data_IF_593033062814
#
_entry.id   IF_593033062814
#
_cell.length_a   1.000
_cell.length_b   1.000
_cell.length_c   1.000
_cell.angle_alpha   90.00
_cell.angle_beta   90.00
_cell.angle_gamma   90.00
#
_symmetry.space_group_name_H-M   'P 1'
#
loop_
_entity.id
_entity.type
_entity.pdbx_description
1 polymer ?
#
# COMPACT_ATOMS: atom_id res chain seq x y z
N UNK A 1 -0.47 -9.63 -14.73
CA UNK A 1 1.00 -8.11 -13.84
C UNK A 1 0.09 -7.92 -12.54
N UNK A 2 1.02 -8.31 -11.76
CA UNK A 2 0.77 -7.89 -10.17
C UNK A 2 1.55 -7.09 -9.84
N UNK A 3 1.73 -6.14 -8.56
CA UNK A 3 2.67 -5.29 -8.13
C UNK A 3 3.27 -6.39 -6.82
N UNK A 4 4.28 -6.72 -6.49
CA UNK A 4 4.71 -6.77 -5.09
C UNK A 4 5.32 -5.46 -4.34
N UNK A 5 5.48 -5.86 -2.92
CA UNK A 5 5.88 -4.82 -1.50
C UNK A 5 7.22 -5.56 -1.38
N UNK A 6 8.02 -4.59 -0.78
CA UNK A 6 8.88 -4.95 -0.23
C UNK A 6 8.27 -5.48 1.46
N UNK A 7 8.97 -6.01 2.00
CA UNK A 7 8.27 -6.34 3.67
C UNK A 7 8.74 -5.74 4.48
N UNK A 8 9.93 -4.96 4.81
CA UNK A 8 10.52 -4.25 5.32
C UNK A 8 9.35 -3.11 5.47
N UNK A 9 9.62 -1.94 4.48
CA UNK A 9 9.11 -1.30 3.97
C UNK A 9 7.43 -1.24 3.97
N UNK A 10 6.49 -2.29 3.45
CA UNK A 10 5.38 -2.54 3.97
C UNK A 10 5.36 -2.20 5.59
N UNK A 11 5.90 -2.84 6.04
CA UNK A 11 6.04 -3.15 7.30
C UNK A 11 5.95 -1.48 8.40
N UNK A 12 7.32 -0.73 7.87
CA UNK A 12 7.59 0.16 7.97
C UNK A 12 6.38 1.79 7.74
N UNK A 13 5.49 1.23 6.82
CA UNK A 13 4.27 1.72 6.50
C UNK A 13 2.87 1.38 7.37
N UNK A 14 2.74 0.58 7.79
CA UNK A 14 1.71 -0.37 8.73
C UNK A 14 1.99 0.31 9.86
N UNK A 15 3.14 0.38 10.72
CA UNK A 15 3.26 0.71 12.08
C UNK A 15 3.20 2.65 11.78
N UNK A 16 3.61 3.49 10.73
CA UNK A 16 3.22 4.40 10.87
C UNK A 16 2.28 4.95 11.02
N UNK A 17 1.23 4.46 9.71
CA UNK A 17 -0.72 4.37 10.14
C UNK A 17 -1.06 4.00 11.14
N UNK A 18 -0.59 3.24 11.87
CA UNK A 18 -0.90 2.80 13.15
C UNK A 18 -0.80 3.87 14.54
N UNK A 19 0.86 3.83 14.45
CA UNK A 19 0.82 5.34 15.17
C UNK A 19 0.03 6.44 15.15
N UNK A 20 0.09 7.49 14.06
CA UNK A 20 -0.64 8.04 13.80
C UNK A 20 -2.25 7.88 13.80
N UNK A 21 -2.72 6.54 13.67
CA UNK A 21 -4.20 6.29 14.52
C UNK A 21 -4.28 6.48 16.12
N UNK A 22 -3.49 6.10 16.35
CA UNK A 22 -3.03 5.96 18.08
C UNK A 22 -3.09 7.82 18.29
N UNK A 23 -2.17 8.39 18.27
CA UNK A 23 -2.05 9.53 18.18
C UNK A 23 -3.23 10.45 18.17
N UNK A 24 -4.19 10.04 17.07
CA UNK A 24 -5.58 10.49 16.58
C UNK A 24 -6.75 10.19 17.70
N UNK A 25 -6.48 9.39 18.51
CA UNK A 25 -7.59 8.07 18.97
C UNK A 25 -8.34 7.76 17.98
N UNK A 26 -7.98 7.45 16.82
CA UNK A 26 -8.74 7.06 15.78
C UNK A 26 -8.60 5.19 16.04
N UNK A 27 -9.87 4.55 16.15
CA UNK A 27 -9.43 3.33 16.30
C UNK A 27 -9.90 2.58 15.10
N UNK A 28 -10.80 3.18 13.44
CA UNK A 28 -11.45 2.29 12.59
C UNK A 28 -10.77 3.52 11.66
N UNK A 29 -11.41 3.00 10.53
CA UNK A 29 -11.25 3.96 8.89
C UNK A 29 -12.80 3.12 8.70
N UNK A 30 -13.70 4.47 8.01
CA UNK A 30 -15.10 3.89 7.79
C UNK A 30 -14.22 3.53 6.22
N UNK A 31 -14.60 2.88 5.47
CA UNK A 31 -15.00 2.84 4.19
C UNK A 31 -16.06 2.46 3.48
N UNK A 32 -16.10 3.03 2.16
CA UNK A 32 -17.66 3.20 1.33
C UNK A 32 -17.86 1.75 1.09
N UNK A 33 -18.51 0.97 1.06
CA UNK A 33 -19.30 -0.13 0.33
C UNK A 33 -17.89 -1.40 0.35
N UNK A 34 -17.40 -1.41 1.60
CA UNK A 34 -16.45 -1.77 2.63
C UNK A 34 -16.44 -1.97 3.75
N UNK A 35 -16.16 -3.20 4.37
CA UNK A 35 -15.87 -3.26 5.78
C UNK A 35 -15.17 -2.19 6.06
N UNK A 36 -15.43 -1.53 7.53
CA UNK A 36 -14.48 -0.50 8.58
C UNK A 36 -13.21 -1.17 8.52
N UNK A 37 -11.93 -0.79 8.22
CA UNK A 37 -10.72 -1.25 9.10
C UNK A 37 -10.68 -0.71 10.04
N UNK A 38 -9.66 -1.36 11.25
CA UNK A 38 -9.41 -1.43 11.99
C UNK A 38 -7.86 -1.27 12.38
N UNK A 39 -7.49 0.44 12.68
CA UNK A 39 -6.32 1.06 12.54
C UNK A 39 -5.78 0.32 13.84
N UNK A 40 -5.97 -0.50 14.34
CA UNK A 40 -5.29 -1.10 15.71
C UNK A 40 -4.59 -2.78 15.25
N UNK A 41 -5.40 -3.35 14.18
CA UNK A 41 -5.48 -4.52 13.80
C UNK A 41 -3.89 -4.50 12.43
N UNK A 42 -2.61 -4.90 12.98
CA UNK A 42 -1.64 -4.59 11.59
C UNK A 42 -1.77 -5.25 10.33
N UNK A 43 -2.62 -6.30 10.46
CA UNK A 43 -3.09 -7.19 9.31
C UNK A 43 -4.04 -6.52 8.86
N UNK A 44 -5.13 -5.44 9.06
CA UNK A 44 -6.08 -5.09 8.22
C UNK A 44 -5.37 -4.09 7.73
N UNK A 45 -4.57 -3.14 8.57
CA UNK A 45 -4.21 -2.14 7.86
C UNK A 45 -2.50 -2.43 6.74
N UNK A 46 -2.49 -3.34 6.74
CA UNK A 46 -1.56 -4.24 5.59
C UNK A 46 -1.96 -4.44 4.74
N UNK A 47 -3.46 -5.25 4.74
CA UNK A 47 -4.27 -5.17 3.73
C UNK A 47 -4.57 -4.36 3.24
N UNK A 48 -5.17 -3.13 3.57
CA UNK A 48 -5.88 -1.58 3.39
C UNK A 48 -4.88 -0.84 2.63
N UNK A 49 -3.34 -1.25 2.95
CA UNK A 49 -2.43 -0.68 1.87
C UNK A 49 -1.88 -1.09 0.91
N UNK A 50 -2.00 -2.75 0.77
CA UNK A 50 -1.97 -3.62 -0.33
C UNK A 50 -2.95 -2.87 -1.10
N UNK A 51 -3.96 -3.24 -0.79
CA UNK A 51 -5.29 -3.07 -1.57
C UNK A 51 -4.85 -1.52 -2.35
N UNK A 52 -5.40 -0.38 -1.39
CA UNK A 52 -5.00 1.13 -2.26
C UNK A 52 -4.01 1.05 -3.31
N UNK A 53 -2.97 0.49 -3.02
CA UNK A 53 -1.68 0.51 -4.36
C UNK A 53 -2.44 -0.56 -5.29
N UNK A 54 -2.99 -1.26 -5.17
CA UNK A 54 -3.40 -2.28 -6.29
C UNK A 54 -3.83 -1.53 -6.89
N UNK A 55 -5.23 -1.03 -6.57
CA UNK A 55 -6.17 0.01 -6.95
C UNK A 55 -5.69 1.34 -8.00
N UNK A 56 -4.55 2.02 -7.04
CA UNK A 56 -3.91 2.91 -7.91
C UNK A 56 -2.93 2.38 -8.72
N UNK A 57 -2.46 1.62 -9.12
CA UNK A 57 -1.86 0.37 -10.00
C UNK A 57 -2.45 0.14 -10.87
N UNK A 58 -3.63 -0.36 -10.68
CA UNK A 58 -5.06 -0.79 -12.47
C UNK A 58 -5.49 0.80 -12.55
N UNK A 59 -5.41 1.68 -11.58
CA UNK A 59 -5.77 3.05 -12.44
C UNK A 59 -4.69 3.64 -13.23
N UNK A 60 -3.68 3.27 -12.64
CA UNK A 60 -2.34 4.16 -13.83
C UNK A 60 -2.19 3.31 -15.03
N UNK A 61 -2.32 1.58 -15.02
CA UNK A 61 -2.91 0.71 -16.23
C UNK A 61 -3.21 1.71 -17.39
N UNK A 62 -4.60 2.13 -16.79
CA UNK A 62 -5.60 2.48 -18.36
C UNK A 62 -5.13 4.02 -18.34
N UNK A 63 -4.47 4.44 -18.01
CA UNK A 63 -3.70 6.03 -18.28
C UNK A 63 -3.04 5.67 -19.60
N UNK A 64 -3.04 7.15 -20.63
CA UNK A 64 -1.98 6.99 -21.12
C UNK A 64 -0.45 7.62 -21.00
N UNK A 65 0.71 6.71 -20.67
CA UNK A 65 1.84 6.84 -20.16
C UNK A 65 2.12 5.45 -19.12
N UNK A 66 3.55 5.83 -18.80
CA UNK A 66 4.35 5.12 -17.75
C UNK A 66 3.34 4.75 -16.44
N UNK A 67 3.28 3.73 -15.56
CA UNK A 67 3.00 3.72 -14.30
C UNK A 67 3.88 4.51 -13.78
N UNK A 68 2.64 6.28 -13.55
CA UNK A 68 3.51 7.06 -12.56
C UNK A 68 3.42 6.82 -10.91
N UNK A 69 4.23 7.53 -10.22
CA UNK A 69 4.28 7.99 -8.82
C UNK A 69 2.39 8.27 -8.26
N UNK A 70 1.73 7.38 -7.97
CA UNK A 70 0.53 7.15 -7.42
C UNK A 70 0.94 7.24 -5.38
N UNK A 71 0.27 8.57 -5.19
CA UNK A 71 -0.01 9.32 -3.93
C UNK A 71 -0.99 8.40 -3.38
N UNK A 72 -1.06 7.66 -2.23
CA UNK A 72 -2.20 7.39 -1.58
C UNK A 72 -2.91 9.17 -1.17
N UNK A 73 -3.52 9.49 -2.01
CA UNK A 73 -4.54 10.49 -1.56
C UNK A 73 -6.11 9.30 -1.32
N UNK A 74 -6.52 9.52 0.41
CA UNK A 74 -8.11 8.84 0.75
C UNK A 74 -7.75 8.50 1.86
N UNK A 75 -6.51 8.39 2.92
CA UNK A 75 -6.34 8.52 3.84
C UNK A 75 -6.25 10.05 4.72
N UNK A 76 -7.53 10.28 5.13
CA UNK A 76 -7.76 11.71 5.64
C UNK A 76 -6.55 12.81 6.27
N UNK A 77 -5.54 11.80 7.26
CA UNK A 77 -4.34 12.22 7.41
C UNK A 77 -2.86 11.52 7.34
N UNK A 78 -3.14 10.66 6.32
CA UNK A 78 -1.77 9.67 6.24
C UNK A 78 -0.54 10.42 5.74
N UNK A 79 0.27 10.29 6.82
CA UNK A 79 2.05 10.23 6.48
C UNK A 79 2.72 9.40 5.28
N UNK A 80 1.55 8.45 4.78
CA UNK A 80 2.11 7.61 4.17
C UNK A 80 1.74 7.94 2.11
N UNK A 81 2.58 7.58 1.89
CA UNK A 81 2.72 7.77 0.30
C UNK A 81 3.72 6.44 -0.31
N UNK A 82 3.69 6.03 -1.75
CA UNK A 82 3.73 5.52 -2.55
C UNK A 82 4.20 5.38 -3.63
N UNK A 83 5.22 4.39 -3.90
CA UNK A 83 5.82 4.83 -5.71
C UNK A 83 6.02 3.13 -6.50
N UNK A 84 5.81 3.37 -7.54
CA UNK A 84 6.01 2.20 -8.30
C UNK A 84 6.90 2.22 -8.67
N UNK A 85 8.06 1.15 -9.01
CA UNK A 85 8.90 0.79 -9.96
C UNK A 85 9.17 0.01 -10.53
N UNK A 86 10.09 -0.27 -11.59
CA UNK A 86 9.63 -2.17 -12.43
C UNK A 86 10.42 -3.17 -11.47
N UNK A 87 10.42 -4.00 -11.34
CA UNK A 87 11.04 -5.47 -10.64
C UNK A 87 11.91 -5.73 -11.80
N UNK A 88 13.43 -5.65 -11.34
CA UNK A 88 14.52 -5.78 -12.34
C UNK A 88 14.17 -7.57 -11.25
N UNK A 89 14.25 -8.26 -10.73
CA UNK A 89 14.16 -9.49 -10.04
C UNK A 89 15.14 -9.72 -8.77
N UNK A 90 15.90 -8.61 -8.69
CA UNK A 90 16.99 -8.57 -7.73
C UNK A 90 16.64 -8.54 -6.29
N UNK A 91 15.56 -8.12 -6.05
CA UNK A 91 15.03 -7.71 -4.63
C UNK A 91 15.64 -9.01 -3.54
N UNK A 92 16.00 -8.40 -2.30
CA UNK A 92 15.87 -9.08 -1.15
C UNK A 92 15.31 -8.65 0.18
N UNK A 93 14.95 -8.93 1.00
CA UNK A 93 13.93 -10.48 0.73
C UNK A 93 12.92 -10.16 -0.90
N UNK A 94 12.64 -11.90 -1.07
CA UNK A 94 11.09 -11.60 -2.34
C UNK A 94 10.35 -10.84 -1.89
N UNK A 95 10.08 -10.13 -3.15
CA UNK A 95 8.90 -9.05 -2.31
C UNK A 95 6.99 -10.00 -2.28
N UNK A 96 6.21 -9.55 -1.77
CA UNK A 96 5.52 -10.37 -1.65
C UNK A 96 4.29 -9.49 -1.90
N UNK A 97 3.04 -10.57 -2.35
CA UNK A 97 2.14 -9.95 -3.33
C UNK A 97 0.72 -10.21 -2.60
N UNK A 98 -0.33 -9.50 -2.51
CA UNK A 98 -1.51 -9.55 -1.99
C UNK A 98 -1.99 -11.02 -2.60
N UNK A 99 -2.82 -11.79 -1.28
CA UNK A 99 -3.09 -13.20 -1.38
C UNK A 99 -3.72 -13.50 -2.33
N UNK A 100 -4.61 -12.51 -3.04
CA UNK A 100 -5.38 -12.96 -4.10
C UNK A 100 -4.46 -12.93 -5.44
N UNK A 101 -3.78 -11.97 -5.58
CA UNK A 101 -2.73 -11.65 -6.82
C UNK A 101 -2.77 -13.20 -7.77
N UNK A 102 -2.90 -13.53 -8.63
CA UNK A 102 -1.96 -14.30 -9.16
C UNK A 102 -0.82 -13.38 -10.44
N UNK A 103 -0.38 -14.11 -11.07
CA UNK A 103 1.05 -14.21 -12.18
C UNK A 103 2.01 -13.10 -11.17
N UNK A 104 3.27 -13.23 -12.14
CA UNK A 104 4.50 -12.92 -12.15
C UNK A 104 4.41 -11.16 -11.36
N UNK A 105 5.19 -10.79 -10.82
CA UNK A 105 5.88 -9.37 -10.21
C UNK A 105 6.02 -8.45 -11.28
N UNK A 106 5.71 -7.32 -11.57
CA UNK A 106 6.39 -6.84 -12.88
C UNK A 106 7.04 -5.35 -12.17
N UNK A 107 5.77 -5.02 -11.17
CA UNK A 107 6.44 -4.15 -10.39
C UNK A 107 6.42 -3.72 -8.73
N UNK A 108 7.30 -3.44 -8.12
CA UNK A 108 7.54 -3.03 -6.76
C UNK A 108 6.70 -1.50 -6.53
N UNK A 109 5.96 -1.80 -5.25
CA UNK A 109 5.78 -0.37 -4.69
C UNK A 109 6.09 -0.27 -3.27
N UNK A 110 6.62 0.32 -3.25
CA UNK A 110 7.50 1.37 -2.36
C UNK A 110 7.12 2.43 -1.69
N UNK A 111 6.52 2.46 -0.32
CA UNK A 111 5.88 3.29 0.55
C UNK A 111 6.94 4.13 1.51
N UNK A 112 7.25 5.46 1.33
CA UNK A 112 7.42 6.11 2.43
C UNK A 112 6.98 7.02 3.44
N UNK A 113 6.84 7.38 4.81
CA UNK A 113 6.31 8.15 5.47
C UNK A 113 7.00 9.57 5.40
N UNK A 114 5.80 10.32 5.04
CA UNK A 114 6.27 12.21 5.49
C UNK A 114 6.24 12.31 6.73
N UNK A 115 7.07 12.19 7.27
CA UNK A 115 6.89 12.63 9.21
C UNK A 115 6.48 13.88 9.78
#
# INVERSE_FOLDING_TARGET
MVIGFDTHNLKAAVQAVMKSAQEKSQEYLPQLGRPDVHLNVASEVEALLMDRAAEAYAQALNEPGDVQVARIEGMVYSPVGFVFERNEGNMRPAPVRRPSDVGDIEYLAYFWTVL
#
